data_IF_228530550718
#
_entry.id   IF_228530550718
#
_cell.length_a   1.000
_cell.length_b   1.000
_cell.length_c   1.000
_cell.angle_alpha   90.00
_cell.angle_beta   90.00
_cell.angle_gamma   90.00
#
_symmetry.space_group_name_H-M   'P 1'
#
loop_
_entity.id
_entity.type
_entity.pdbx_description
1 polymer ?
#
# COMPACT_ATOMS: atom_id res chain seq x y z
N UNK A 1 5.32 0.57 -32.61
CA UNK A 1 4.86 0.97 -31.62
C UNK A 1 4.39 2.68 -31.04
N UNK A 2 3.23 3.09 -31.92
CA UNK A 2 2.31 3.94 -32.47
C UNK A 2 1.00 4.13 -31.75
N UNK A 3 0.91 3.99 -31.08
CA UNK A 3 -0.71 3.54 -30.44
C UNK A 3 -0.55 5.23 -29.94
N UNK A 4 -2.17 5.77 -30.08
CA UNK A 4 -2.83 6.76 -29.08
C UNK A 4 -3.07 5.91 -28.32
N UNK A 5 -1.92 5.64 -26.69
CA UNK A 5 -3.28 5.69 -25.37
C UNK A 5 -3.29 7.16 -24.58
N UNK A 6 -3.80 7.04 -23.62
CA UNK A 6 -4.39 8.34 -22.61
C UNK A 6 -2.58 8.42 -21.96
N UNK A 7 -1.87 9.70 -21.93
CA UNK A 7 -1.02 9.77 -21.26
C UNK A 7 -1.40 11.50 -20.69
N UNK A 8 -0.78 11.74 -19.61
CA UNK A 8 -0.86 12.84 -19.36
C UNK A 8 -2.36 13.26 -18.73
N UNK A 9 -2.85 12.54 -18.19
CA UNK A 9 -4.33 12.44 -17.75
C UNK A 9 -4.62 13.41 -16.60
N UNK A 10 -5.62 14.41 -15.91
CA UNK A 10 -5.01 15.38 -15.38
C UNK A 10 -6.98 14.94 -14.48
N UNK A 11 -6.86 14.53 -13.22
CA UNK A 11 -8.32 14.21 -12.27
C UNK A 11 -7.92 15.11 -11.15
N UNK A 12 -8.50 16.20 -10.74
CA UNK A 12 -7.74 17.16 -10.04
C UNK A 12 -9.60 17.61 -9.43
N UNK A 13 -9.62 18.21 -8.34
CA UNK A 13 -10.03 18.77 -7.08
C UNK A 13 -11.47 18.32 -7.93
N UNK A 14 -11.72 17.30 -7.72
CA UNK A 14 -13.42 16.83 -7.59
C UNK A 14 -13.74 16.11 -6.38
N UNK A 15 -15.20 15.77 -6.56
CA UNK A 15 -15.90 14.98 -5.29
C UNK A 15 -16.69 14.17 -6.22
N UNK A 16 -16.54 13.06 -6.01
CA UNK A 16 -16.73 11.91 -6.00
C UNK A 16 -17.44 11.14 -5.16
N UNK A 17 -19.14 10.51 -5.52
CA UNK A 17 -19.48 9.54 -4.47
C UNK A 17 -20.43 8.62 -4.76
N UNK A 18 -21.27 7.60 -3.89
CA UNK A 18 -22.25 6.88 -4.87
C UNK A 18 -22.04 6.13 -5.83
N UNK A 19 -20.76 5.97 -6.58
CA UNK A 19 -20.36 5.32 -7.24
C UNK A 19 -21.38 3.86 -7.27
N UNK A 20 -21.55 2.92 -8.67
CA UNK A 20 -21.81 1.64 -8.49
C UNK A 20 -23.09 1.42 -8.34
N UNK A 21 -24.08 1.54 -8.30
CA UNK A 21 -25.35 1.69 -8.36
C UNK A 21 -25.78 0.15 -8.92
N UNK A 22 -25.38 0.12 -10.06
CA UNK A 22 -25.66 -1.04 -11.10
C UNK A 22 -24.14 -2.14 -11.46
N UNK A 23 -23.08 -1.58 -11.57
CA UNK A 23 -22.45 -2.52 -11.81
C UNK A 23 -21.12 -2.22 -10.46
N UNK A 24 -20.65 -3.01 -9.66
CA UNK A 24 -20.14 -3.39 -8.92
C UNK A 24 -18.90 -3.15 -8.90
N UNK A 25 -17.98 -3.82 -10.07
CA UNK A 25 -16.75 -3.92 -10.59
C UNK A 25 -16.20 -2.81 -10.88
N UNK A 26 -15.90 -1.37 -10.14
CA UNK A 26 -16.01 -0.49 -10.44
C UNK A 26 -15.11 0.69 -9.32
N UNK A 27 -14.48 1.54 -9.96
CA UNK A 27 -14.05 2.64 -9.18
C UNK A 27 -14.15 4.10 -9.46
N UNK A 28 -14.03 5.18 -8.47
CA UNK A 28 -14.05 6.48 -9.14
C UNK A 28 -13.04 7.00 -10.12
N UNK A 29 -12.01 6.30 -10.39
CA UNK A 29 -10.81 6.54 -11.04
C UNK A 29 -10.15 4.60 -11.54
N UNK A 30 -10.81 4.38 -12.79
CA UNK A 30 -10.19 3.17 -13.36
C UNK A 30 -9.00 3.70 -14.43
N UNK A 31 -8.05 3.15 -14.49
CA UNK A 31 -6.95 3.46 -15.77
C UNK A 31 -6.78 1.82 -16.38
N UNK A 32 -6.65 1.76 -17.49
CA UNK A 32 -6.54 0.36 -18.19
C UNK A 32 -5.61 0.92 -19.46
N UNK A 33 -4.77 0.43 -19.94
CA UNK A 33 -3.74 0.86 -20.70
C UNK A 33 -3.59 2.08 -20.93
N UNK A 34 -3.19 3.25 -20.01
CA UNK A 34 -3.09 4.42 -19.86
C UNK A 34 -1.79 4.43 -18.98
N UNK A 35 -1.07 5.54 -18.85
CA UNK A 35 0.03 6.15 -18.36
C UNK A 35 0.30 7.52 -17.96
N UNK A 36 1.16 7.43 -17.14
CA UNK A 36 1.67 9.01 -16.70
C UNK A 36 0.38 9.84 -16.01
N UNK A 37 -0.78 9.60 -15.39
CA UNK A 37 -1.63 10.11 -15.23
C UNK A 37 -1.66 10.42 -13.76
N UNK A 38 -2.36 12.08 -13.98
CA UNK A 38 -2.45 12.45 -12.28
C UNK A 38 -3.33 12.61 -11.24
N UNK A 39 -3.34 12.17 -10.74
CA UNK A 39 -5.00 12.06 -9.89
C UNK A 39 -4.63 12.61 -8.38
N UNK A 40 -5.44 13.71 -8.41
CA UNK A 40 -4.90 14.34 -7.05
C UNK A 40 -6.15 15.09 -6.40
N UNK A 41 -5.70 15.24 -5.15
CA UNK A 41 -6.83 16.68 -4.42
C UNK A 41 -8.09 16.07 -4.66
N UNK A 42 -8.62 15.20 -5.05
CA UNK A 42 -9.92 14.60 -4.89
C UNK A 42 -10.59 14.07 -3.84
N UNK A 43 -11.42 13.98 -3.22
CA UNK A 43 -12.13 13.15 -2.51
C UNK A 43 -13.48 12.22 -3.09
N UNK A 44 -12.83 11.30 -2.44
CA UNK A 44 -13.91 9.89 -3.13
C UNK A 44 -14.85 9.17 -1.58
N UNK A 45 -16.04 8.90 -1.90
CA UNK A 45 -16.49 7.95 -0.43
C UNK A 45 -17.45 7.22 -0.93
N UNK A 46 -18.45 6.30 -0.30
CA UNK A 46 -19.46 5.35 -1.21
C UNK A 46 -19.32 4.79 -2.44
N UNK A 47 -18.29 3.94 -2.23
CA UNK A 47 -17.94 2.87 -3.70
C UNK A 47 -18.37 1.50 -3.33
N UNK A 48 -18.67 0.68 -4.08
CA UNK A 48 -19.20 -0.63 -3.88
C UNK A 48 -17.50 -1.48 -3.70
N UNK A 49 -16.54 -1.04 -4.65
CA UNK A 49 -15.10 -1.79 -4.82
C UNK A 49 -14.45 -0.18 -4.50
N UNK A 50 -12.96 -0.43 -4.75
CA UNK A 50 -12.06 0.28 -4.96
C UNK A 50 -11.97 1.41 -4.93
N UNK A 51 -11.34 2.44 -4.65
CA UNK A 51 -11.98 3.58 -4.97
C UNK A 51 -10.96 4.51 -6.55
N UNK A 52 -9.95 3.86 -6.32
CA UNK A 52 -8.59 3.86 -7.68
C UNK A 52 -7.99 2.51 -7.83
N UNK A 53 -8.69 2.16 -9.25
CA UNK A 53 -7.49 1.12 -9.83
C UNK A 53 -6.97 1.10 -10.61
N UNK A 54 -5.91 0.33 -10.73
CA UNK A 54 -4.91 0.49 -11.77
C UNK A 54 -4.69 -1.05 -12.23
N UNK A 55 -5.34 -1.25 -13.44
CA UNK A 55 -5.91 -2.73 -13.66
C UNK A 55 -4.81 -3.15 -14.35
N UNK A 56 -3.42 -2.27 -15.07
CA UNK A 56 -2.55 -3.10 -16.25
C UNK A 56 -1.04 -2.59 -15.46
N UNK A 57 -0.34 -3.50 -15.86
CA UNK A 57 1.48 -2.96 -15.94
C UNK A 57 1.52 -1.88 -17.28
N UNK A 58 1.02 -1.11 -17.39
CA UNK A 58 0.84 -0.50 -18.67
C UNK A 58 1.74 0.95 -18.10
N UNK A 59 3.31 0.99 -18.72
CA UNK A 59 3.94 2.33 -18.94
C UNK A 59 4.53 2.90 -17.29
N UNK A 60 3.62 2.76 -16.60
CA UNK A 60 3.92 3.51 -15.31
C UNK A 60 4.15 4.78 -14.85
N UNK A 61 4.38 5.64 -14.52
CA UNK A 61 4.77 7.02 -14.16
C UNK A 61 3.80 7.78 -13.78
N UNK A 62 2.65 7.30 -13.19
CA UNK A 62 1.10 7.78 -12.95
C UNK A 62 1.44 8.29 -10.82
N UNK A 63 0.65 9.60 -10.86
CA UNK A 63 1.13 10.07 -9.46
C UNK A 63 -0.82 9.98 -8.97
N UNK A 64 -0.43 9.59 -8.07
CA UNK A 64 -2.30 9.64 -6.94
C UNK A 64 -1.53 10.27 -5.55
N UNK A 65 -1.77 11.53 -5.76
CA UNK A 65 -1.67 12.64 -4.41
C UNK A 65 -2.31 13.67 -3.79
N UNK A 66 -2.31 13.24 -2.65
CA UNK A 66 -3.43 14.32 -1.49
C UNK A 66 -4.89 14.19 -1.95
N UNK A 67 -5.34 12.74 -2.09
CA UNK A 67 -6.91 12.61 -1.78
C UNK A 67 -7.10 11.94 -0.79
N UNK A 68 -8.72 12.33 -0.91
CA UNK A 68 -9.57 11.85 0.42
C UNK A 68 -10.16 10.66 0.05
N UNK A 69 -9.92 9.07 0.25
CA UNK A 69 -10.66 7.78 0.19
C UNK A 69 -10.93 7.27 1.34
N UNK A 70 -12.42 7.27 1.19
CA UNK A 70 -13.07 6.02 2.16
C UNK A 70 -14.39 5.79 2.37
N UNK A 71 -15.03 4.60 2.77
CA UNK A 71 -15.86 4.20 2.81
C UNK A 71 -16.30 3.47 1.10
N UNK A 72 -14.96 2.56 0.51
CA UNK A 72 -15.13 1.71 -0.45
C UNK A 72 -15.55 0.18 0.41
N UNK A 73 -15.09 -0.79 -1.00
CA UNK A 73 -15.35 -2.03 -0.11
C UNK A 73 -16.99 -1.85 0.43
N UNK A 74 -17.89 -1.65 -0.06
CA UNK A 74 -18.77 -1.58 0.57
C UNK A 74 -20.05 -3.07 0.57
N UNK A 75 -19.55 -3.24 -0.81
CA UNK A 75 -20.40 -4.40 -1.52
C UNK A 75 -19.60 -5.49 -2.54
N UNK A 76 -17.89 -5.46 -1.81
CA UNK A 76 -16.87 -6.21 -2.71
C UNK A 76 -16.10 -6.39 -1.08
N UNK A 77 -15.06 -7.22 -1.35
CA UNK A 77 -14.35 -7.33 -0.32
C UNK A 77 -12.79 -7.74 -1.37
N UNK A 78 -11.47 -7.93 -0.59
CA UNK A 78 -10.50 -8.30 -1.48
C UNK A 78 -9.76 -7.57 -2.03
N UNK A 79 -9.82 -6.27 -1.70
CA UNK A 79 -9.21 -4.70 -2.03
C UNK A 79 -9.19 -3.58 -0.84
N UNK A 80 -8.68 -2.44 -1.20
CA UNK A 80 -8.30 -1.32 -0.46
C UNK A 80 -9.06 0.12 -1.36
N UNK A 81 -9.18 0.93 -0.41
CA UNK A 81 -9.32 2.12 -1.07
C UNK A 81 -8.52 2.63 -2.67
N UNK A 82 -7.14 2.05 -2.46
CA UNK A 82 -6.65 2.06 -3.88
C UNK A 82 -6.52 0.43 -3.80
N UNK A 83 -6.81 0.20 -5.32
CA UNK A 83 -5.72 -1.51 -6.04
C UNK A 83 -5.41 -1.74 -7.44
N UNK A 84 -4.04 -2.26 -7.30
CA UNK A 84 -3.60 -2.45 -8.95
C UNK A 84 -3.20 -3.85 -9.11
N UNK A 85 -3.20 -4.07 -10.27
CA UNK A 85 -2.51 -5.40 -10.73
C UNK A 85 -1.80 -5.27 -11.96
N UNK A 86 -1.14 -5.90 -11.90
CA UNK A 86 0.17 -5.85 -13.05
C UNK A 86 0.11 -7.29 -13.73
N UNK A 87 -0.40 -7.93 -13.93
CA UNK A 87 -0.54 -9.40 -14.47
C UNK A 87 -0.10 -9.79 -15.92
N UNK A 88 -0.11 -8.24 -17.10
CA UNK A 88 0.09 -8.23 -17.98
C UNK A 88 1.04 -7.06 -18.28
N UNK A 89 2.38 -7.36 -18.80
CA UNK A 89 3.40 -6.48 -19.40
C UNK A 89 2.80 -6.15 -20.64
N UNK A 90 2.96 -5.19 -20.96
CA UNK A 90 3.70 -4.22 -22.20
C UNK A 90 4.11 -3.57 -22.76
N UNK A 91 4.63 -3.73 -23.99
CA UNK A 91 5.97 -2.91 -24.58
C UNK A 91 5.24 -1.76 -24.92
N UNK A 92 6.19 -0.53 -23.94
CA UNK A 92 5.61 0.93 -23.89
C UNK A 92 6.96 1.73 -24.44
N UNK A 93 6.74 2.91 -25.02
CA UNK A 93 7.85 3.57 -25.16
C UNK A 93 8.00 4.77 -23.77
N UNK A 94 7.77 4.37 -22.81
CA UNK A 94 7.57 5.14 -21.39
C UNK A 94 8.72 5.55 -20.97
N UNK A 95 9.53 4.64 -20.57
CA UNK A 95 10.84 4.24 -19.88
C UNK A 95 12.15 4.13 -21.11
N UNK A 96 11.69 3.80 -22.63
CA UNK A 96 12.46 3.40 -23.61
C UNK A 96 11.87 4.01 -24.85
N UNK A 97 12.45 4.92 -25.78
CA UNK A 97 11.50 5.57 -27.17
C UNK A 97 11.61 3.87 -27.57
N UNK A 98 12.39 3.11 -27.85
CA UNK A 98 12.63 1.74 -28.97
C UNK A 98 11.34 0.38 -27.77
N UNK A 99 10.68 1.30 -27.21
CA UNK A 99 10.14 0.18 -26.31
C UNK A 99 10.64 -0.94 -25.07
N UNK A 100 9.97 -0.85 -24.11
CA UNK A 100 10.43 -1.21 -22.66
C UNK A 100 9.01 -2.08 -22.25
N UNK A 101 8.95 -3.31 -21.06
CA UNK A 101 8.23 -3.90 -20.56
C UNK A 101 8.35 -3.77 -18.92
N UNK A 102 9.30 -3.20 -18.85
CA UNK A 102 9.79 -2.10 -17.96
C UNK A 102 8.79 -1.17 -17.63
N UNK A 103 8.10 -0.61 -16.14
CA UNK A 103 7.34 0.73 -16.14
C UNK A 103 8.19 1.89 -15.56
N UNK A 104 7.90 2.81 -15.58
CA UNK A 104 8.41 4.35 -15.04
C UNK A 104 7.58 4.02 -13.75
N UNK A 105 8.56 4.31 -12.36
CA UNK A 105 8.26 4.52 -11.12
C UNK A 105 6.60 5.11 -10.91
N UNK A 106 5.46 4.86 -10.25
CA UNK A 106 4.10 5.17 -9.64
C UNK A 106 4.32 6.03 -8.36
N UNK A 107 3.78 6.77 -8.23
CA UNK A 107 3.54 6.92 -6.76
C UNK A 107 2.69 7.42 -6.12
N UNK A 108 2.03 6.91 -4.85
CA UNK A 108 1.19 6.95 -4.29
C UNK A 108 1.50 7.59 -2.80
N UNK A 109 1.43 9.12 -2.89
CA UNK A 109 1.62 10.27 -1.92
C UNK A 109 0.66 11.05 -1.06
N UNK A 110 1.03 11.29 0.24
CA UNK A 110 0.27 12.24 0.87
C UNK A 110 -1.04 12.24 0.98
N UNK A 111 -1.99 11.05 0.62
CA UNK A 111 -3.16 10.55 0.76
C UNK A 111 -3.00 10.03 2.12
N UNK A 112 -5.01 11.27 2.24
CA UNK A 112 -5.85 10.16 3.34
C UNK A 112 -6.22 9.28 3.17
N UNK A 113 -6.39 7.88 3.55
CA UNK A 113 -7.21 6.94 3.02
C UNK A 113 -7.56 5.73 3.98
N UNK A 114 -8.83 5.33 4.16
CA UNK A 114 -9.30 4.99 5.34
C UNK A 114 -10.42 3.78 4.34
N UNK A 115 -9.60 2.21 4.99
CA UNK A 115 -10.17 1.19 5.04
C UNK A 115 -10.82 0.62 5.73
N UNK A 116 -12.16 0.94 5.86
CA UNK A 116 -13.42 1.03 7.09
C UNK A 116 -14.14 -0.51 6.51
N UNK A 117 -14.27 -0.77 5.87
CA UNK A 117 -15.21 -2.12 5.49
C UNK A 117 -14.38 -3.22 5.08
N UNK A 118 -14.74 -3.63 4.06
CA UNK A 118 -14.16 -5.32 3.61
C UNK A 118 -12.68 -5.02 3.00
N UNK A 119 -11.93 -3.59 3.39
CA UNK A 119 -10.75 -3.52 3.31
C UNK A 119 -9.71 -4.86 3.35
N UNK A 120 -8.79 -5.70 2.22
CA UNK A 120 -7.96 -5.83 2.81
C UNK A 120 -6.63 -5.15 3.19
N UNK A 121 -6.19 -4.15 2.25
CA UNK A 121 -4.82 -3.55 2.89
C UNK A 121 -5.56 -2.18 2.18
N UNK A 122 -4.84 -0.42 2.73
CA UNK A 122 -5.57 0.64 2.49
C UNK A 122 -4.74 0.97 0.62
N UNK A 123 -3.71 0.08 0.81
CA UNK A 123 -2.76 0.18 -0.45
C UNK A 123 -2.80 -1.09 -1.50
N UNK A 124 -3.88 -1.66 -1.89
CA UNK A 124 -3.39 -3.03 -2.17
C UNK A 124 -2.98 -3.48 -3.56
N UNK A 125 -2.05 -3.80 -3.39
CA UNK A 125 -0.85 -3.85 -4.70
C UNK A 125 -1.01 -5.23 -5.03
N UNK A 126 -1.69 -5.88 -5.57
CA UNK A 126 -1.95 -7.22 -6.38
C UNK A 126 -1.89 -7.57 -7.38
N UNK A 127 -2.02 -8.98 -7.28
CA UNK A 127 -1.17 -9.51 -8.49
C UNK A 127 -0.11 -9.18 -9.45
N UNK A 128 1.25 -9.21 -9.58
CA UNK A 128 2.16 -9.01 -9.98
C UNK A 128 2.51 -7.26 -9.93
N UNK A 129 1.89 -6.95 -9.15
CA UNK A 129 1.67 -5.34 -9.10
C UNK A 129 3.56 -4.64 -8.83
N UNK A 130 3.68 -4.09 -9.23
CA UNK A 130 5.12 -3.51 -8.97
C UNK A 130 5.90 -2.05 -9.81
N UNK A 131 6.83 -1.59 -9.11
CA UNK A 131 7.09 -0.24 -9.50
C UNK A 131 6.14 1.26 -9.13
N UNK A 132 6.19 0.75 -7.38
CA UNK A 132 4.98 1.69 -6.97
C UNK A 132 6.17 2.20 -5.69
N UNK A 133 5.99 4.03 -5.32
CA UNK A 133 6.57 4.47 -4.40
C UNK A 133 5.46 5.09 -3.73
N UNK A 134 4.97 4.15 -2.39
CA UNK A 134 3.95 4.54 -2.03
C UNK A 134 4.60 5.14 -0.85
N UNK A 135 4.42 6.57 -0.36
CA UNK A 135 5.42 7.63 0.61
C UNK A 135 4.05 8.64 0.87
N UNK A 136 5.02 8.55 2.64
CA UNK A 136 4.00 10.04 3.23
C UNK A 136 2.54 9.56 3.35
N UNK A 137 1.57 8.54 3.16
CA UNK A 137 0.18 8.76 3.52
C UNK A 137 -0.21 8.18 4.61
N UNK A 138 -1.34 8.95 5.05
CA UNK A 138 -1.91 8.46 6.35
C UNK A 138 -3.24 7.41 5.74
N UNK A 139 -2.74 6.08 5.97
CA UNK A 139 -3.72 4.49 5.85
C UNK A 139 -4.08 4.67 7.11
N UNK A 140 -5.55 4.18 7.28
CA UNK A 140 -6.36 4.08 8.77
C UNK A 140 -7.13 2.75 7.84
N UNK A 141 -7.48 2.11 9.39
CA UNK A 141 -7.91 0.60 8.77
C UNK A 141 -7.19 -0.16 8.04
N UNK A 142 -7.58 -1.82 8.10
CA UNK A 142 -7.13 -2.55 6.49
C UNK A 142 -7.24 -3.62 7.32
N UNK A 143 -6.84 -4.86 6.69
CA UNK A 143 -6.47 -6.32 7.39
C UNK A 143 -4.91 -6.09 7.70
N UNK A 144 -4.17 -5.26 6.54
CA UNK A 144 -2.74 -5.25 6.53
C UNK A 144 -2.43 -3.94 5.89
N UNK A 145 -1.08 -4.11 5.88
CA UNK A 145 -0.81 -2.83 5.51
C UNK A 145 0.19 -2.95 4.26
N UNK A 146 1.51 -3.50 3.58
CA UNK A 146 2.16 -3.68 2.56
C UNK A 146 1.41 -4.54 2.06
N UNK A 147 1.02 -5.05 0.68
CA UNK A 147 0.75 -5.76 -0.03
C UNK A 147 1.66 -6.15 -0.91
N UNK A 148 2.52 -7.57 -1.28
CA UNK A 148 2.59 -7.65 -2.41
C UNK A 148 2.61 -9.40 -2.49
N UNK A 149 2.05 -10.16 -3.79
CA UNK A 149 1.67 -11.30 -4.20
C UNK A 149 2.03 -12.05 -5.14
N UNK A 150 2.05 -12.83 -5.68
CA UNK A 150 1.77 -13.56 -6.89
C UNK A 150 2.76 -12.73 -7.91
N UNK A 151 3.79 -12.66 -7.98
CA UNK A 151 5.16 -12.00 -8.52
C UNK A 151 5.01 -10.69 -8.58
N UNK A 152 4.93 -10.21 -7.39
CA UNK A 152 4.56 -8.29 -6.82
C UNK A 152 6.08 -8.09 -6.69
N UNK A 153 6.45 -7.05 -7.06
CA UNK A 153 7.99 -6.41 -6.64
C UNK A 153 8.30 -5.63 -6.73
N UNK A 154 9.02 -4.53 -6.42
CA UNK A 154 9.47 -3.14 -5.91
C UNK A 154 8.34 -2.33 -5.80
N UNK A 155 7.92 -2.64 -4.94
CA UNK A 155 6.94 -1.87 -4.15
C UNK A 155 7.21 -1.33 -3.11
N UNK A 156 7.94 0.02 -3.03
CA UNK A 156 8.73 0.56 -1.82
C UNK A 156 7.55 1.43 -0.85
N UNK A 157 7.43 1.32 0.36
CA UNK A 157 6.11 1.85 1.54
C UNK A 157 7.18 2.42 2.43
N UNK A 158 7.24 3.51 1.90
CA UNK A 158 8.44 4.87 3.02
C UNK A 158 7.90 5.74 3.70
N UNK A 159 8.02 5.92 4.92
CA UNK A 159 7.53 7.08 5.44
C UNK A 159 5.87 7.20 6.01
N UNK A 160 4.85 6.35 5.53
CA UNK A 160 3.49 6.03 5.84
C UNK A 160 3.57 5.60 6.85
N UNK A 161 2.07 6.17 7.30
CA UNK A 161 1.15 6.49 8.78
C UNK A 161 0.35 5.39 8.74
N UNK A 162 0.69 3.75 9.28
CA UNK A 162 -0.59 2.61 9.53
C UNK A 162 -1.38 2.87 10.41
N UNK A 163 -2.37 3.38 10.68
CA UNK A 163 -3.03 3.60 11.90
C UNK A 163 -4.40 2.24 11.91
N UNK A 164 -3.90 1.46 12.98
CA UNK A 164 -4.78 -0.03 13.27
C UNK A 164 -4.68 -0.91 12.12
N UNK A 165 -3.75 -1.19 11.49
CA UNK A 165 -3.71 -2.74 11.05
C UNK A 165 -4.54 -3.17 11.73
N UNK A 166 -4.81 -4.41 10.95
CA UNK A 166 -5.44 -5.82 11.69
C UNK A 166 -6.98 -5.74 11.85
N UNK A 167 -7.68 -4.48 11.84
CA UNK A 167 -9.17 -3.95 12.08
C UNK A 167 -9.59 -4.41 10.91
N UNK A 168 -9.60 -5.05 9.92
CA UNK A 168 -10.14 -5.73 8.98
C UNK A 168 -11.09 -7.03 9.12
N UNK A 169 -11.90 -7.39 7.89
CA UNK A 169 -12.04 -8.69 7.76
C UNK A 169 -11.56 -9.83 7.61
N UNK A 170 -10.33 -9.34 7.86
CA UNK A 170 -9.99 -10.98 7.48
C UNK A 170 -8.76 -11.67 8.78
N UNK A 171 -9.15 -11.21 9.78
CA UNK A 171 -7.73 -11.54 11.25
C UNK A 171 -7.26 -10.71 11.01
N UNK A 172 -6.22 -11.21 12.70
CA UNK A 172 -5.17 -10.28 12.78
C UNK A 172 -3.97 -10.19 11.71
N UNK A 173 -3.83 -9.17 11.40
CA UNK A 173 -2.95 -8.93 9.54
C UNK A 173 -1.68 -8.16 10.76
N UNK A 174 -0.72 -7.91 9.42
CA UNK A 174 0.60 -7.48 9.47
C UNK A 174 0.96 -5.80 9.09
N UNK A 175 1.31 -5.07 9.71
CA UNK A 175 1.92 -3.87 8.89
C UNK A 175 2.95 -4.24 7.63
N UNK A 176 3.50 -5.39 7.44
CA UNK A 176 3.92 -5.85 5.84
C UNK A 176 3.47 -6.85 5.65
N UNK A 177 3.20 -7.54 4.76
CA UNK A 177 2.59 -8.54 4.39
C UNK A 177 2.98 -9.07 2.81
N UNK A 178 4.43 -9.92 2.73
CA UNK A 178 4.66 -9.85 1.36
C UNK A 178 4.95 -11.27 0.82
N UNK A 179 3.78 -11.82 0.42
CA UNK A 179 3.31 -13.09 0.08
C UNK A 179 4.33 -13.27 -1.83
N UNK A 180 5.16 -12.88 -2.18
CA UNK A 180 5.90 -12.58 -3.45
C UNK A 180 7.14 -13.41 -2.71
N UNK A 181 7.70 -14.15 -3.54
CA UNK A 181 9.45 -14.39 -3.40
C UNK A 181 9.98 -13.77 -3.74
N UNK A 182 10.29 -12.76 -2.88
CA UNK A 182 11.59 -11.26 -3.24
C UNK A 182 12.79 -11.90 -4.50
N UNK A 183 13.52 -10.80 -5.39
CA UNK A 183 14.35 -11.16 -6.06
C UNK A 183 15.05 -10.16 -6.19
N UNK A 184 16.49 -10.53 -6.14
CA UNK A 184 17.61 -9.90 -5.77
C UNK A 184 17.56 -8.73 -6.95
N UNK A 185 17.20 -7.20 -6.07
CA UNK A 185 17.78 -6.40 -7.14
C UNK A 185 15.86 -5.45 -7.37
N UNK A 186 15.23 -6.54 -7.19
CA UNK A 186 13.57 -5.88 -6.94
C UNK A 186 13.08 -6.27 -5.61
N UNK A 187 13.60 -5.93 -4.93
CA UNK A 187 13.07 -6.19 -3.28
C UNK A 187 12.24 -5.29 -3.00
N UNK A 188 10.78 -5.53 -2.46
CA UNK A 188 10.06 -5.07 -1.99
C UNK A 188 10.11 -4.09 -0.50
N UNK A 189 10.04 -3.08 -0.33
CA UNK A 189 10.57 -2.16 0.92
C UNK A 189 9.30 -1.38 1.31
N UNK A 190 10.08 -1.51 3.05
CA UNK A 190 9.22 -1.39 4.32
C UNK A 190 9.78 -0.50 4.95
N UNK A 191 10.32 0.78 4.60
CA UNK A 191 10.98 1.83 5.95
C UNK A 191 10.31 3.29 6.15
N UNK A 192 10.72 3.34 7.72
CA UNK A 192 10.33 4.50 8.24
C UNK A 192 9.35 5.32 8.64
N UNK A 193 8.68 3.42 8.31
CA UNK A 193 7.13 3.58 8.60
C UNK A 193 6.66 3.93 10.03
N UNK A 194 5.68 4.32 10.44
CA UNK A 194 5.17 4.02 11.26
C UNK A 194 3.55 3.01 11.26
N UNK A 195 4.02 2.10 12.21
CA UNK A 195 2.68 1.62 12.17
C UNK A 195 1.79 0.85 13.80
N UNK A 196 0.62 0.79 13.77
CA UNK A 196 0.29 0.45 14.79
C UNK A 196 -1.07 -0.91 14.70
N UNK A 197 -0.84 -1.89 15.05
CA UNK A 197 -1.38 -3.04 15.20
C UNK A 197 -1.99 -3.18 15.90
N UNK A 198 -3.66 -3.57 15.79
CA UNK A 198 -4.43 -4.13 16.48
C UNK A 198 -4.33 -5.49 17.31
N UNK A 199 -5.20 -5.52 17.90
CA UNK A 199 -4.43 -7.05 19.12
C UNK A 199 -4.35 -8.37 18.25
N UNK A 200 -3.31 -9.29 18.67
CA UNK A 200 -2.96 -10.15 18.09
C UNK A 200 -2.69 -10.48 16.29
N UNK A 201 -2.20 -9.25 16.23
CA UNK A 201 -1.18 -8.74 14.82
C UNK A 201 0.20 -9.03 14.96
N UNK A 202 1.26 -9.04 13.91
CA UNK A 202 2.36 -9.31 13.92
C UNK A 202 2.90 -8.20 12.88
N UNK A 203 4.15 -7.70 13.48
CA UNK A 203 4.46 -6.75 12.32
C UNK A 203 4.96 -6.65 11.47
N UNK A 204 5.77 -8.08 10.38
CA UNK A 204 5.77 -9.14 9.32
C UNK A 204 5.60 -10.18 9.26
N UNK A 205 5.04 -10.39 7.86
CA UNK A 205 5.06 -11.99 7.66
C UNK A 205 5.28 -11.60 5.54
N UNK A 206 6.50 -13.11 5.75
CA UNK A 206 6.97 -12.55 4.50
C UNK A 206 7.38 -14.55 3.98
N UNK A 207 7.77 -14.04 2.70
CA UNK A 207 8.24 -15.00 1.57
C UNK A 207 10.00 -15.15 1.78
N UNK A 208 10.96 -15.08 2.50
CA UNK A 208 12.44 -15.13 2.21
C UNK A 208 13.02 -15.66 1.64
N UNK A 209 12.44 -17.18 0.63
CA UNK A 209 13.23 -18.48 0.24
C UNK A 209 14.19 -18.00 -0.75
N UNK A 210 14.21 -16.51 -1.23
CA UNK A 210 15.37 -16.12 -2.52
C UNK A 210 15.58 -15.03 -2.10
N UNK A 211 15.17 -14.09 -1.57
CA UNK A 211 15.70 -12.93 -0.84
C UNK A 211 14.75 -12.27 0.26
N UNK A 212 15.25 -11.27 0.61
CA UNK A 212 15.04 -10.61 1.84
C UNK A 212 14.09 -9.45 1.40
N UNK A 213 13.05 -8.81 1.88
CA UNK A 213 12.63 -7.98 1.64
C UNK A 213 13.24 -6.91 2.53
N UNK A 214 13.59 -5.43 2.09
CA UNK A 214 14.43 -4.76 2.87
C UNK A 214 13.54 -3.99 3.70
N UNK A 215 14.02 -3.77 5.02
CA UNK A 215 13.02 -3.31 6.23
C UNK A 215 14.08 -2.59 6.93
N UNK A 216 13.43 -1.41 7.86
CA UNK A 216 14.26 -0.61 8.59
C UNK A 216 13.68 0.41 9.06
N UNK A 217 14.10 0.83 10.12
CA UNK A 217 13.66 2.74 10.97
C UNK A 217 12.69 2.27 11.43
N UNK A 218 11.71 1.43 10.91
CA UNK A 218 10.53 1.23 11.32
C UNK A 218 9.72 1.45 12.86
N UNK A 219 8.51 2.35 13.17
CA UNK A 219 8.26 2.42 14.30
C UNK A 219 6.63 1.58 14.61
N UNK A 220 6.65 0.43 15.28
CA UNK A 220 5.90 -0.33 15.04
C UNK A 220 5.16 -0.18 16.53
N UNK A 221 3.93 -0.01 17.02
CA UNK A 221 3.34 0.04 18.22
C UNK A 221 2.43 -1.03 17.60
N UNK A 222 1.99 -1.74 18.92
CA UNK A 222 0.45 -2.79 19.41
C UNK A 222 0.12 -2.28 20.35
N UNK A 223 -1.93 -2.50 20.28
CA UNK A 223 -2.46 -2.48 20.91
C UNK A 223 -3.17 -3.11 22.24
N UNK A 224 -3.11 -2.94 23.49
CA UNK A 224 -3.55 -4.08 24.70
C UNK A 224 -2.99 -4.59 25.53
N UNK A 225 -3.11 -5.97 25.55
CA UNK A 225 -2.72 -6.96 26.02
C UNK A 225 -1.41 -7.58 25.76
N UNK A 226 -0.84 -7.66 24.15
CA UNK A 226 -0.09 -8.25 23.48
C UNK A 226 0.97 -7.86 24.58
N UNK A 227 2.00 -9.22 24.59
CA UNK A 227 3.20 -8.98 24.76
C UNK A 227 4.15 -8.36 23.63
N UNK A 228 4.82 -7.71 23.89
CA UNK A 228 5.73 -6.48 22.93
C UNK A 228 6.69 -7.70 22.64
N UNK A 229 6.87 -8.23 23.25
CA UNK A 229 8.68 -9.24 23.46
C UNK A 229 8.08 -10.47 22.64
N UNK A 230 7.15 -10.85 21.50
CA UNK A 230 6.45 -12.20 21.03
C UNK A 230 6.18 -11.20 19.55
N UNK A 231 6.09 -10.15 19.36
CA UNK A 231 5.74 -9.83 18.05
C UNK A 231 6.90 -9.18 17.30
N UNK A 232 6.86 -9.52 16.52
CA UNK A 232 8.35 -9.57 15.01
C UNK A 232 7.77 -9.80 14.16
N UNK A 233 8.94 -10.69 13.51
CA UNK A 233 8.85 -11.01 11.74
C UNK A 233 8.55 -12.26 11.96
N UNK A 234 7.77 -12.77 10.60
CA UNK A 234 7.44 -14.56 10.77
C UNK A 234 7.60 -14.82 12.19
N UNK A 235 6.53 -14.71 13.06
CA UNK A 235 6.93 -15.08 14.39
C UNK A 235 7.85 -15.45 15.05
N UNK A 236 8.96 -14.64 14.33
CA UNK A 236 9.76 -14.41 15.56
C UNK A 236 10.05 -12.97 15.81
N UNK A 237 10.26 -13.21 17.32
CA UNK A 237 10.41 -11.58 18.16
C UNK A 237 11.21 -11.02 17.32
N UNK A 238 10.76 -9.02 17.68
CA UNK A 238 12.18 -8.57 16.25
C UNK A 238 13.38 -8.66 17.32
N UNK A 239 13.87 -8.62 18.13
CA UNK A 239 15.02 -8.31 18.53
C UNK A 239 16.07 -10.00 18.12
N UNK A 240 15.11 -11.15 18.19
CA UNK A 240 16.15 -12.32 18.07
C UNK A 240 16.07 -12.36 16.71
N UNK A 241 14.98 -12.02 15.15
CA UNK A 241 15.09 -11.81 13.91
C UNK A 241 15.88 -10.92 13.69
N UNK A 242 16.13 -9.79 14.29
CA UNK A 242 17.57 -8.66 14.01
C UNK A 242 18.79 -9.09 14.51
N UNK A 243 19.13 -9.77 15.56
CA UNK A 243 19.95 -10.42 15.87
C UNK A 243 20.65 -12.09 14.67
N UNK A 244 19.38 -12.61 14.43
CA UNK A 244 20.07 -13.45 13.03
C UNK A 244 20.01 -12.77 12.02
N UNK A 245 19.30 -12.02 11.72
CA UNK A 245 19.39 -11.13 10.12
C UNK A 245 19.77 -10.16 10.09
N UNK A 246 20.81 -9.57 10.30
CA UNK A 246 21.69 -7.95 10.58
C UNK A 246 21.14 -7.93 8.63
N UNK A 247 20.90 -6.17 8.63
CA UNK A 247 20.82 -5.63 7.73
C UNK A 247 19.34 -6.15 7.16
N UNK A 248 18.27 -6.94 7.59
CA UNK A 248 16.98 -6.97 7.02
C UNK A 248 16.23 -6.11 7.65
N UNK A 249 16.53 -5.75 9.38
CA UNK A 249 15.27 -4.69 9.46
C UNK A 249 16.18 -4.09 10.69
N UNK A 250 17.20 -3.13 10.44
CA UNK A 250 17.88 -2.47 10.95
C UNK A 250 17.20 -1.21 11.59
N UNK A 251 17.14 -0.96 12.76
CA UNK A 251 17.02 0.23 13.90
C UNK A 251 15.09 0.14 13.98
N UNK A 252 14.03 -0.84 13.09
CA UNK A 252 13.01 -0.80 13.70
C UNK A 252 12.90 -0.92 14.97
N UNK A 253 12.00 -0.74 15.58
CA UNK A 253 11.32 -1.04 17.25
C UNK A 253 9.91 -1.38 17.40
N UNK A 254 9.47 -1.98 18.55
CA UNK A 254 8.54 -2.29 18.61
C UNK A 254 7.92 -1.79 20.41
N UNK A 255 6.81 -1.11 20.26
CA UNK A 255 6.27 -0.67 21.51
C UNK A 255 5.07 -0.95 21.78
N UNK A 256 4.14 -0.74 23.32
CA UNK A 256 3.05 -0.51 23.15
C UNK A 256 2.84 1.16 23.08
N UNK A 257 1.51 1.23 22.32
CA UNK A 257 0.69 2.02 22.52
C UNK A 257 0.26 2.74 24.03
N UNK A 258 0.64 4.04 24.21
CA UNK A 258 -0.31 4.26 26.07
C UNK A 258 0.16 5.66 25.25
N UNK A 259 -0.20 6.59 24.96
CA UNK A 259 -0.07 7.93 24.15
C UNK A 259 -0.91 7.86 22.48
N UNK A 260 -2.29 8.27 22.87
CA UNK A 260 -2.98 8.07 21.61
C UNK A 260 -2.68 9.52 21.08
N UNK A 261 -2.23 10.60 21.32
CA UNK A 261 -1.55 11.60 20.53
C UNK A 261 -0.62 11.93 20.05
N UNK A 262 0.38 10.70 19.68
CA UNK A 262 1.27 10.92 19.00
C UNK A 262 0.46 10.33 16.78
N UNK A 263 -0.48 9.58 17.26
CA UNK A 263 -0.93 8.87 16.23
C UNK A 263 -1.58 10.72 15.12
N UNK A 264 -2.21 11.28 16.14
CA UNK A 264 -3.22 12.59 16.13
C UNK A 264 -2.07 13.65 15.44
N UNK A 265 -0.99 13.46 16.14
CA UNK A 265 -0.10 14.84 15.88
C UNK A 265 0.76 14.58 14.66
N UNK A 266 1.06 13.00 14.50
CA UNK A 266 2.09 12.80 13.18
C UNK A 266 0.93 12.62 11.65
N UNK A 267 -0.37 12.24 11.75
CA UNK A 267 -1.35 12.38 10.50
C UNK A 267 -1.82 13.79 10.68
N UNK A 268 -1.87 14.78 11.59
CA UNK A 268 -1.63 16.56 11.56
C UNK A 268 -0.71 17.07 10.88
N UNK A 269 0.80 16.06 11.01
CA UNK A 269 2.12 16.71 10.59
C UNK A 269 1.80 16.20 9.05
N UNK A 270 1.69 15.45 8.58
CA UNK A 270 1.64 14.86 7.61
C UNK A 270 0.53 15.35 6.55
N UNK A 271 -0.20 15.42 6.76
CA UNK A 271 -1.56 16.02 6.16
C UNK A 271 -1.40 18.06 6.04
N UNK A 272 -0.53 18.26 6.79
CA UNK A 272 -0.22 19.62 7.33
C UNK A 272 -1.26 20.59 7.42
N UNK A 273 -2.20 19.70 8.45
CA UNK A 273 -3.07 20.36 9.50
C UNK A 273 -2.71 21.10 10.87
#
# INVERSE_FOLDING_TARGET
MGGNWPRFNLIENNVAREVGHFEKQNSFYVQAKTAQSTIRNNLFFNGPRAGVNYNDGFGGGDVLEGNLIFNTCRESGDHGPFNSWDRQPFLTPVVDEDGSTAMEWRTIRSNFMIGNYQSQETVDNDDGSGYYLTEDNFLVYSSNGLKSDFGGHDNHHIGNIYAYVGSGSWGSGSCMSDGASQLDGHEDLYQNNFCVLSEGGDYGNFDASTAYPKMGDNDIYVLGEDDVGTVGLNGVALADFQAANPGVDDGSTIALLDDWGIIINKGRALLGL
#
